data_IF_264806073146
#
_entry.id   IF_264806073146
#
_cell.length_a   1.000
_cell.length_b   1.000
_cell.length_c   1.000
_cell.angle_alpha   90.00
_cell.angle_beta   90.00
_cell.angle_gamma   90.00
#
_symmetry.space_group_name_H-M   'P 1'
#
loop_
_entity.id
_entity.type
_entity.pdbx_description
1 polymer ?
#
# COMPACT_ATOMS: atom_id res chain seq x y z
N UNK A 1 -15.61 7.16 -0.23
CA UNK A 1 -16.20 7.58 0.57
C UNK A 1 -17.16 8.78 0.02
N UNK A 2 -18.31 9.10 0.48
CA UNK A 2 -18.43 9.90 -1.01
C UNK A 2 -18.14 11.34 -0.86
N UNK A 3 -18.27 11.73 -1.71
CA UNK A 3 -17.36 13.12 -2.05
C UNK A 3 -16.58 12.69 -3.18
N UNK A 4 -16.48 13.80 -4.27
CA UNK A 4 -15.33 13.83 -5.62
C UNK A 4 -14.50 13.94 -4.89
N UNK A 5 -13.28 13.75 -6.03
CA UNK A 5 -12.01 14.02 -6.13
C UNK A 5 -11.87 15.61 -5.54
N UNK A 6 -12.37 16.41 -5.67
CA UNK A 6 -12.37 17.80 -5.34
C UNK A 6 -12.42 18.07 -4.10
N UNK A 7 -13.28 17.18 -3.49
CA UNK A 7 -14.02 17.58 -2.09
C UNK A 7 -12.63 16.98 -1.10
N UNK A 8 -11.99 15.76 -1.75
CA UNK A 8 -10.87 16.00 -1.00
C UNK A 8 -9.49 15.89 -1.25
N UNK A 9 -9.33 16.62 -2.21
CA UNK A 9 -8.52 17.84 -2.67
C UNK A 9 -8.12 19.19 -1.62
N UNK A 10 -9.82 19.72 -1.62
CA UNK A 10 -9.89 20.53 -0.89
C UNK A 10 -10.18 20.48 1.05
N UNK A 11 -10.70 19.32 1.32
CA UNK A 11 -10.34 18.82 2.68
C UNK A 11 -8.74 18.39 2.88
N UNK A 12 -8.03 18.20 1.75
CA UNK A 12 -6.53 18.20 2.48
C UNK A 12 -5.29 19.45 2.17
N UNK A 13 -6.12 20.44 0.91
CA UNK A 13 -5.73 21.72 1.51
C UNK A 13 -5.77 21.88 2.55
N UNK A 14 -7.44 22.10 3.15
CA UNK A 14 -7.45 22.58 4.88
C UNK A 14 -6.76 22.02 5.68
N UNK A 15 -6.35 20.77 5.86
CA UNK A 15 -5.49 20.50 6.58
C UNK A 15 -3.70 21.07 6.67
N UNK A 16 -3.71 21.38 5.30
CA UNK A 16 -2.29 21.48 5.41
C UNK A 16 -1.97 23.36 5.65
N UNK A 17 -3.10 23.96 5.13
CA UNK A 17 -3.28 25.20 5.66
C UNK A 17 -3.33 25.36 7.50
N UNK A 18 -3.90 24.30 8.03
CA UNK A 18 -4.34 24.39 9.12
C UNK A 18 -2.75 24.23 10.23
N UNK A 19 -2.03 23.32 9.48
CA UNK A 19 -0.51 22.83 10.29
C UNK A 19 0.29 23.97 9.66
N UNK A 20 -0.30 24.75 8.62
CA UNK A 20 0.74 26.28 8.40
C UNK A 20 0.16 27.20 9.81
N UNK A 21 -0.80 27.49 9.25
CA UNK A 21 -1.23 28.05 10.69
C UNK A 21 -0.57 28.05 12.02
N UNK A 22 -0.49 26.99 12.08
CA UNK A 22 0.42 26.40 14.02
C UNK A 22 1.45 26.58 13.65
N UNK A 23 1.96 27.13 12.69
CA UNK A 23 3.83 27.15 12.46
C UNK A 23 4.46 28.55 13.14
N UNK A 24 3.69 29.82 12.63
CA UNK A 24 3.37 31.07 13.62
C UNK A 24 2.49 31.65 14.84
N UNK A 25 2.72 30.44 15.36
CA UNK A 25 2.22 30.80 16.91
C UNK A 25 2.30 32.10 17.98
N UNK A 26 3.58 32.33 17.33
CA UNK A 26 3.68 34.04 18.36
C UNK A 26 3.71 35.22 17.64
N UNK A 27 2.75 35.29 17.06
CA UNK A 27 2.50 37.47 16.98
C UNK A 27 2.96 37.83 17.87
N UNK A 28 4.01 38.55 17.70
CA UNK A 28 4.64 39.68 18.66
C UNK A 28 3.47 40.56 18.70
N UNK A 29 2.54 41.19 18.14
CA UNK A 29 2.31 42.20 17.76
C UNK A 29 0.91 41.95 18.66
N UNK A 30 0.30 40.72 19.42
CA UNK A 30 -0.83 39.77 20.00
C UNK A 30 -0.13 40.49 21.62
N UNK A 31 -0.78 41.11 22.18
CA UNK A 31 -0.70 40.98 23.57
C UNK A 31 -0.82 39.05 23.88
N UNK A 32 -0.35 38.83 25.23
CA UNK A 32 -1.41 37.28 25.88
C UNK A 32 -2.45 37.03 25.92
N UNK A 33 -3.35 37.84 26.33
CA UNK A 33 -5.15 37.90 26.17
C UNK A 33 -5.02 36.93 25.06
N UNK A 34 -4.99 38.17 23.82
CA UNK A 34 -5.66 37.67 22.64
C UNK A 34 -4.88 36.92 21.51
N UNK A 35 -3.44 36.46 22.21
CA UNK A 35 -3.22 35.13 21.17
C UNK A 35 -3.87 33.84 22.07
N UNK A 36 -4.01 34.16 23.53
CA UNK A 36 -4.57 33.09 23.96
C UNK A 36 -5.66 32.89 23.60
N UNK A 37 -6.93 33.74 22.96
CA UNK A 37 -8.54 33.89 23.04
C UNK A 37 -8.22 33.34 21.37
N UNK A 38 -7.08 33.54 20.74
CA UNK A 38 -7.06 33.05 19.37
C UNK A 38 -6.50 31.05 19.17
N UNK A 39 -6.05 31.13 20.15
CA UNK A 39 -5.50 30.00 20.06
C UNK A 39 -6.47 28.87 20.69
N UNK A 40 -7.60 28.98 21.78
CA UNK A 40 -8.69 28.80 21.87
C UNK A 40 -9.75 28.22 20.68
N UNK A 41 -9.76 29.44 19.89
CA UNK A 41 -10.65 29.60 18.88
C UNK A 41 -10.16 28.70 18.17
N UNK A 42 -9.31 28.77 17.73
CA UNK A 42 -8.50 27.41 16.89
C UNK A 42 -8.47 26.03 17.13
N UNK A 43 -8.02 25.60 18.56
CA UNK A 43 -8.47 24.52 19.10
C UNK A 43 -10.18 23.86 18.81
N UNK A 44 -11.00 24.87 19.42
CA UNK A 44 -12.16 24.98 19.11
C UNK A 44 -12.69 24.66 17.43
N UNK A 45 -12.30 25.21 16.28
CA UNK A 45 -12.49 24.97 15.47
C UNK A 45 -11.75 23.56 14.86
N UNK A 46 -10.55 23.27 15.14
CA UNK A 46 -9.94 21.99 14.77
C UNK A 46 -10.83 20.78 15.45
N UNK A 47 -11.73 20.93 16.59
CA UNK A 47 -12.34 20.11 17.41
C UNK A 47 -13.74 19.67 16.18
N UNK A 48 -13.64 21.04 16.05
CA UNK A 48 -15.23 20.97 15.53
C UNK A 48 -15.20 19.75 13.31
N UNK A 49 -13.86 20.51 13.31
CA UNK A 49 -13.80 19.82 11.67
C UNK A 49 -13.41 18.21 11.89
N UNK A 50 -12.83 17.89 13.09
CA UNK A 50 -12.57 16.34 13.36
C UNK A 50 -13.88 15.91 13.66
N UNK A 51 -14.58 16.81 14.27
CA UNK A 51 -16.03 16.01 14.44
C UNK A 51 -16.86 15.85 13.31
N UNK A 52 -16.81 16.69 11.87
CA UNK A 52 -17.10 16.19 10.83
C UNK A 52 -16.74 15.29 9.86
N UNK A 53 -15.20 15.27 10.06
CA UNK A 53 -14.47 14.23 8.82
C UNK A 53 -14.89 13.16 9.62
N UNK A 54 -14.57 13.13 10.95
CA UNK A 54 -15.56 11.48 11.71
C UNK A 54 -16.56 11.36 11.56
N UNK A 55 -17.08 11.82 11.11
CA UNK A 55 -18.90 11.80 11.52
C UNK A 55 -19.35 10.42 10.35
N UNK A 56 -20.47 9.70 10.83
CA UNK A 56 -20.82 8.32 10.04
C UNK A 56 -21.13 9.41 8.48
N UNK A 57 -21.46 10.30 8.76
CA UNK A 57 -21.70 11.12 6.99
C UNK A 57 -20.76 11.46 6.31
N UNK A 58 -19.39 11.45 6.67
CA UNK A 58 -18.23 11.80 5.84
C UNK A 58 -17.60 10.83 6.20
N UNK A 59 -17.97 9.48 6.21
CA UNK A 59 -17.14 8.62 6.00
C UNK A 59 -16.12 8.60 4.94
N UNK A 60 -14.58 9.47 4.85
CA UNK A 60 -13.83 9.23 3.80
C UNK A 60 -13.28 8.43 3.20
N UNK A 61 -13.01 7.02 4.37
CA UNK A 61 -12.75 5.83 4.09
C UNK A 61 -14.25 4.10 4.39
N UNK A 62 -14.93 4.55 3.76
CA UNK A 62 -15.80 3.21 4.25
C UNK A 62 -14.96 2.26 4.51
N UNK A 63 -14.99 1.21 5.47
CA UNK A 63 -14.65 0.40 5.95
C UNK A 63 -14.89 -0.93 4.65
N UNK A 64 -15.81 -0.76 3.84
CA UNK A 64 -16.04 -1.75 2.55
C UNK A 64 -15.65 -0.93 1.33
N UNK A 65 -14.56 -0.35 1.08
CA UNK A 65 -14.32 0.07 -0.43
C UNK A 65 -13.49 -1.36 -0.67
N UNK A 66 -14.31 -2.21 -0.61
CA UNK A 66 -13.86 -2.97 -1.78
C UNK A 66 -13.10 -2.43 -3.06
N UNK A 67 -11.89 -2.15 -3.18
CA UNK A 67 -11.72 -2.00 -4.81
C UNK A 67 -11.88 -3.03 -5.66
N UNK A 68 -13.45 -2.73 -6.11
CA UNK A 68 -13.28 -3.46 -7.59
C UNK A 68 -12.49 -3.14 -8.34
N UNK A 69 -11.92 -4.13 -8.00
CA UNK A 69 -10.98 -4.54 -9.33
C UNK A 69 -11.37 -4.69 -10.73
N UNK A 70 -11.02 -3.94 -11.79
CA UNK A 70 -11.81 -4.76 -13.36
C UNK A 70 -11.57 -5.81 -13.60
N UNK A 71 -10.52 -6.10 -13.11
CA UNK A 71 -10.60 -8.19 -13.16
C UNK A 71 -11.40 -8.74 -11.22
N UNK A 72 -11.60 -9.84 -12.14
CA UNK A 72 -11.93 -10.44 -10.43
C UNK A 72 -10.09 -11.90 -10.09
N UNK A 73 -10.29 -10.75 -8.55
CA UNK A 73 -9.28 -11.94 -7.97
C UNK A 73 -9.12 -13.54 -8.00
N UNK A 74 -7.84 -13.27 -8.73
CA UNK A 74 -7.90 -15.34 -8.92
C UNK A 74 -8.09 -15.53 -7.39
N UNK A 75 -8.71 -17.30 -7.73
CA UNK A 75 -8.48 -17.71 -6.27
C UNK A 75 -7.38 -18.48 -5.88
N UNK A 76 -6.86 -18.17 -4.66
CA UNK A 76 -5.75 -18.44 -3.91
C UNK A 76 -5.55 -20.42 -3.98
N UNK A 77 -6.67 -21.06 -4.03
CA UNK A 77 -6.69 -22.43 -4.65
C UNK A 77 -6.00 -22.66 -5.82
N UNK A 78 -6.77 -22.02 -6.99
CA UNK A 78 -6.17 -22.24 -8.10
C UNK A 78 -4.71 -21.61 -8.51
N UNK A 79 -4.31 -20.68 -7.78
CA UNK A 79 -2.80 -20.29 -8.22
C UNK A 79 -1.95 -21.56 -7.02
N UNK A 80 -2.36 -22.11 -6.36
CA UNK A 80 -1.58 -22.69 -5.60
C UNK A 80 -1.51 -24.48 -6.58
N UNK A 81 -2.53 -24.67 -6.99
CA UNK A 81 -3.03 -25.91 -7.98
C UNK A 81 -1.77 -25.62 -8.90
N UNK A 82 -2.13 -24.22 -9.60
CA UNK A 82 -0.88 -24.24 -11.00
C UNK A 82 0.17 -24.65 -10.17
N UNK A 83 0.74 -23.62 -8.82
CA UNK A 83 2.43 -23.31 -8.71
C UNK A 83 3.07 -24.67 -8.24
N UNK A 84 2.00 -25.71 -8.37
CA UNK A 84 2.17 -27.32 -7.72
C UNK A 84 2.42 -28.19 -8.95
N UNK A 85 1.80 -28.13 -9.72
CA UNK A 85 2.10 -28.60 -11.15
C UNK A 85 3.33 -27.96 -12.09
N UNK A 86 2.90 -26.81 -12.05
CA UNK A 86 4.76 -26.25 -12.29
C UNK A 86 5.84 -26.75 -11.63
N UNK A 87 5.70 -27.00 -10.36
CA UNK A 87 6.71 -27.34 -9.15
C UNK A 87 7.27 -28.39 -9.85
N UNK A 88 6.11 -29.88 -10.00
CA UNK A 88 6.16 -30.93 -10.72
C UNK A 88 7.30 -31.22 -12.09
N UNK A 89 6.93 -30.12 -13.00
CA UNK A 89 7.09 -30.28 -14.44
C UNK A 89 8.68 -30.11 -14.03
N UNK A 90 9.19 -28.81 -13.38
CA UNK A 90 10.15 -28.34 -13.23
C UNK A 90 11.29 -29.19 -12.64
N UNK A 91 10.89 -30.05 -11.23
CA UNK A 91 11.46 -31.40 -10.93
C UNK A 91 12.13 -32.22 -11.70
N UNK A 92 10.88 -32.47 -12.97
CA UNK A 92 10.97 -33.77 -13.72
C UNK A 92 12.17 -33.44 -15.14
N UNK A 93 12.40 -32.30 -15.35
CA UNK A 93 12.94 -31.13 -15.75
C UNK A 93 14.61 -31.40 -15.82
N UNK A 94 14.32 -31.27 -14.23
CA UNK A 94 15.94 -31.06 -13.42
C UNK A 94 16.39 -32.57 -13.68
N UNK A 95 15.62 -33.62 -13.17
CA UNK A 95 15.94 -35.13 -12.96
C UNK A 95 16.72 -35.71 -14.59
N UNK A 96 15.87 -34.96 -15.53
CA UNK A 96 16.36 -35.05 -16.86
C UNK A 96 18.00 -35.05 -17.37
N UNK A 97 17.93 -33.69 -17.24
CA UNK A 97 19.49 -32.63 -17.35
C UNK A 97 20.03 -33.44 -16.01
N UNK A 98 19.88 -33.89 -14.79
CA UNK A 98 20.87 -34.54 -14.17
C UNK A 98 21.51 -35.74 -14.83
N UNK A 99 20.49 -36.84 -15.21
CA UNK A 99 20.72 -37.85 -16.21
C UNK A 99 21.19 -37.84 -17.51
N UNK A 100 20.75 -36.84 -18.47
CA UNK A 100 21.66 -36.72 -19.70
C UNK A 100 22.89 -35.82 -19.53
N UNK A 101 23.74 -35.12 -18.18
CA UNK A 101 25.17 -34.76 -17.72
C UNK A 101 25.64 -35.80 -17.18
N UNK A 102 24.97 -36.73 -16.62
CA UNK A 102 25.35 -38.18 -16.05
C UNK A 102 26.57 -38.87 -17.40
N UNK A 103 25.30 -39.25 -18.03
CA UNK A 103 25.67 -39.57 -19.49
C UNK A 103 26.80 -39.25 -20.24
N UNK A 104 26.81 -38.12 -20.29
CA UNK A 104 27.76 -37.34 -21.06
C UNK A 104 29.23 -37.50 -20.30
N UNK A 105 29.18 -37.31 -18.51
CA UNK A 105 30.14 -37.58 -18.66
C UNK A 105 31.02 -38.83 -18.22
N UNK A 106 29.99 -40.05 -18.28
CA UNK A 106 30.37 -41.18 -18.09
C UNK A 106 30.47 -41.37 -19.56
N UNK A 107 30.58 -40.76 -20.79
CA UNK A 107 31.11 -41.34 -22.33
C UNK A 107 31.92 -40.56 -22.27
N UNK A 108 32.54 -39.38 -22.04
CA UNK A 108 33.57 -38.93 -22.24
C UNK A 108 35.01 -39.67 -21.14
N UNK A 109 34.46 -40.33 -20.50
CA UNK A 109 35.70 -40.70 -19.22
C UNK A 109 35.91 -42.47 -20.49
N UNK A 110 34.69 -42.73 -21.00
CA UNK A 110 35.20 -44.03 -21.77
C UNK A 110 36.38 -43.48 -22.86
N UNK A 111 35.74 -42.54 -23.75
CA UNK A 111 36.87 -41.66 -24.50
C UNK A 111 37.88 -41.89 -23.96
N UNK A 112 38.38 -41.43 -23.02
CA UNK A 112 39.84 -40.78 -22.14
C UNK A 112 40.31 -41.90 -22.03
N UNK A 113 39.73 -43.37 -21.53
CA UNK A 113 40.14 -44.50 -21.04
C UNK A 113 41.20 -45.02 -22.40
N UNK A 114 40.19 -44.76 -23.66
CA UNK A 114 40.19 -45.64 -25.09
C UNK A 114 41.31 -45.21 -25.86
N UNK A 115 41.63 -43.93 -25.42
CA UNK A 115 42.54 -43.28 -25.86
C UNK A 115 44.27 -43.69 -25.86
#
# INVERSE_FOLDING_TARGET
>A
GHGSYEDRTEMLRLIVDLVEATIYADNPEWSVDEQVAKDIHLIDSIAEKQAQIFSEECKLFPADVQIQSIYPLPEVSELESKLTEQSKILLNLQQKVDDLASKVYQNLNLILVFK
#
